data_IF_762513543462
#
_entry.id   IF_762513543462
#
_cell.length_a   1.000
_cell.length_b   1.000
_cell.length_c   1.000
_cell.angle_alpha   90.00
_cell.angle_beta   90.00
_cell.angle_gamma   90.00
#
_symmetry.space_group_name_H-M   'P 1'
#
loop_
_entity.id
_entity.type
_entity.pdbx_description
1 polymer ?
#
# COMPACT_ATOMS: atom_id res chain seq x y z
N UNK A 1 -8.16 -68.99 2.94
CA UNK A 1 -8.86 -68.01 4.12
C UNK A 1 -7.83 -66.61 3.88
N UNK A 2 -6.47 -66.87 3.74
CA UNK A 2 -5.65 -65.66 3.79
C UNK A 2 -6.05 -64.96 2.39
N UNK A 3 -6.41 -65.68 1.44
CA UNK A 3 -6.73 -64.87 -0.27
C UNK A 3 -7.87 -63.89 -0.19
N UNK A 4 -9.22 -64.14 0.77
CA UNK A 4 -10.18 -63.49 1.39
C UNK A 4 -10.26 -62.13 2.17
N UNK A 5 -9.32 -62.11 3.02
CA UNK A 5 -8.99 -61.40 3.60
C UNK A 5 -8.04 -60.06 3.37
N UNK A 6 -7.42 -60.31 2.11
CA UNK A 6 -6.56 -59.42 1.57
C UNK A 6 -7.64 -58.50 0.58
N UNK A 7 -8.80 -59.16 -0.17
CA UNK A 7 -9.70 -58.54 -0.78
C UNK A 7 -10.79 -57.39 0.00
N UNK A 8 -10.34 -58.79 1.25
CA UNK A 8 -11.44 -57.58 1.66
C UNK A 8 -10.79 -55.90 2.46
N UNK A 9 -9.54 -56.12 2.50
CA UNK A 9 -8.68 -55.00 3.08
C UNK A 9 -8.52 -53.85 1.77
N UNK A 10 -8.51 -54.48 0.77
CA UNK A 10 -8.66 -53.26 -0.15
C UNK A 10 -9.98 -52.77 -0.66
N UNK A 11 -10.78 -53.46 -0.44
CA UNK A 11 -12.17 -52.88 -0.73
C UNK A 11 -12.31 -51.48 0.69
N UNK A 12 -11.96 -52.21 1.37
CA UNK A 12 -12.01 -50.53 2.73
C UNK A 12 -11.39 -49.21 2.38
N UNK A 13 -10.36 -49.51 0.98
CA UNK A 13 -9.19 -48.45 1.30
C UNK A 13 -9.84 -47.56 -0.13
N UNK A 14 -10.12 -48.38 -0.89
CA UNK A 14 -11.15 -48.30 -2.12
C UNK A 14 -12.02 -47.30 -1.79
N UNK A 15 -13.17 -47.33 -0.65
CA UNK A 15 -13.96 -46.34 -0.81
C UNK A 15 -14.36 -45.65 0.25
N UNK A 16 -12.98 -44.68 0.83
CA UNK A 16 -12.80 -43.49 1.08
C UNK A 16 -12.74 -42.27 0.10
N UNK A 17 -13.74 -42.12 -0.60
CA UNK A 17 -13.80 -40.84 -1.52
C UNK A 17 -14.36 -40.32 -0.04
N UNK A 18 -13.51 -39.30 1.16
CA UNK A 18 -13.63 -38.46 1.82
C UNK A 18 -13.79 -37.20 0.54
N UNK A 19 -15.22 -36.72 0.41
CA UNK A 19 -15.73 -35.11 0.06
C UNK A 19 -15.48 -34.60 0.98
N UNK A 20 -14.29 -34.28 0.89
CA UNK A 20 -14.36 -32.64 1.28
C UNK A 20 -14.94 -31.43 0.62
N UNK A 21 -16.39 -30.75 0.91
CA UNK A 21 -16.26 -30.15 0.39
C UNK A 21 -15.98 -28.88 1.22
N UNK A 22 -15.43 -28.26 0.13
CA UNK A 22 -14.20 -26.99 0.40
C UNK A 22 -15.57 -26.06 0.85
N UNK A 23 -14.61 -25.57 2.10
CA UNK A 23 -15.49 -23.99 3.41
C UNK A 23 -16.00 -23.31 1.97
N UNK A 24 -17.10 -23.24 1.80
CA UNK A 24 -17.47 -21.72 1.22
C UNK A 24 -17.77 -20.48 1.52
N UNK A 25 -16.50 -19.94 1.16
CA UNK A 25 -16.21 -18.48 0.91
C UNK A 25 -16.53 -17.45 0.40
N UNK A 26 -17.25 -16.59 1.20
CA UNK A 26 -18.20 -15.28 0.42
C UNK A 26 -16.84 -14.71 -0.15
N UNK A 27 -16.75 -13.89 -1.21
CA UNK A 27 -15.75 -13.25 -1.88
C UNK A 27 -15.51 -11.72 -0.88
N UNK A 28 -16.54 -10.99 -0.32
CA UNK A 28 -17.05 -9.92 0.22
C UNK A 28 -16.57 -10.32 2.31
N UNK A 29 -15.66 -11.37 2.97
CA UNK A 29 -15.75 -11.64 3.92
C UNK A 29 -14.11 -12.30 4.23
N UNK A 30 -13.34 -12.51 2.81
CA UNK A 30 -12.29 -13.16 2.55
C UNK A 30 -11.72 -12.47 2.52
N UNK A 31 -10.60 -11.34 2.61
CA UNK A 31 -9.47 -10.66 2.44
C UNK A 31 -8.66 -12.17 1.55
N UNK A 32 -7.88 -11.18 0.36
CA UNK A 32 -6.89 -11.63 -0.26
C UNK A 32 -5.99 -12.75 0.19
N UNK A 33 -5.74 -12.31 1.60
CA UNK A 33 -4.91 -13.13 2.71
C UNK A 33 -5.31 -14.35 3.44
N UNK A 34 -6.26 -14.40 3.52
CA UNK A 34 -7.48 -15.54 3.65
C UNK A 34 -7.44 -15.39 5.22
N UNK A 35 -7.80 -16.34 6.13
CA UNK A 35 -7.62 -16.19 7.37
C UNK A 35 -6.69 -15.45 8.54
N UNK A 36 -7.25 -14.40 9.35
CA UNK A 36 -5.96 -14.19 10.01
C UNK A 36 -5.09 -15.16 10.47
N UNK A 37 -5.09 -15.72 11.02
CA UNK A 37 -4.42 -17.26 11.71
C UNK A 37 -3.14 -17.40 11.28
N UNK A 38 -2.95 -17.59 9.59
CA UNK A 38 -2.31 -17.39 9.06
C UNK A 38 -1.27 -16.33 9.02
N UNK A 39 -1.43 -15.32 9.60
CA UNK A 39 -0.45 -13.66 9.42
C UNK A 39 0.64 -14.01 10.55
N UNK A 40 1.66 -13.71 10.71
CA UNK A 40 2.84 -13.54 11.22
C UNK A 40 3.31 -12.24 10.97
N UNK A 41 4.17 -12.16 12.14
CA UNK A 41 4.74 -11.05 12.35
C UNK A 41 6.45 -11.51 12.81
N UNK A 42 7.08 -11.01 11.70
CA UNK A 42 8.76 -10.90 11.85
C UNK A 42 9.48 -9.72 13.36
N UNK A 43 9.72 -10.82 14.31
CA UNK A 43 9.95 -9.88 15.87
C UNK A 43 11.47 -10.11 15.43
N UNK A 44 12.19 -9.02 15.82
CA UNK A 44 13.47 -8.90 15.92
C UNK A 44 14.13 -8.06 17.20
N UNK A 45 15.20 -8.78 17.68
CA UNK A 45 15.01 -8.03 19.03
C UNK A 45 16.72 -7.90 19.29
N UNK A 46 17.29 -6.89 20.00
CA UNK A 46 18.61 -6.41 20.44
C UNK A 46 18.40 -6.91 21.94
N UNK A 47 19.80 -6.30 22.52
CA UNK A 47 19.89 -5.94 24.00
C UNK A 47 19.11 -5.16 24.78
N UNK A 48 18.92 -3.65 24.28
CA UNK A 48 17.83 -2.76 24.58
C UNK A 48 16.90 -2.77 24.18
N UNK A 49 16.30 -3.25 23.12
CA UNK A 49 15.07 -2.93 22.39
C UNK A 49 14.80 -4.23 21.09
N UNK A 50 13.35 -4.13 20.95
CA UNK A 50 12.51 -5.25 20.44
C UNK A 50 11.05 -4.74 19.44
N UNK A 51 11.59 -5.32 18.50
CA UNK A 51 10.38 -4.70 17.28
C UNK A 51 9.91 -5.74 16.57
N UNK A 52 8.56 -5.47 15.84
CA UNK A 52 8.06 -6.38 14.74
C UNK A 52 8.54 -5.52 13.60
N UNK A 53 8.62 -6.24 12.49
CA UNK A 53 8.79 -5.65 10.98
C UNK A 53 7.55 -5.14 10.49
N UNK A 54 7.46 -4.35 10.51
CA UNK A 54 5.87 -2.90 9.87
C UNK A 54 6.17 -2.63 8.35
N UNK A 55 5.62 -2.50 7.51
CA UNK A 55 5.05 -1.83 6.20
C UNK A 55 4.44 -1.28 6.07
N UNK A 56 4.52 0.22 6.42
CA UNK A 56 3.83 1.39 6.13
C UNK A 56 2.75 1.47 5.16
N UNK A 57 1.68 1.94 4.81
CA UNK A 57 1.07 2.32 3.98
C UNK A 57 1.32 3.41 2.59
N UNK A 58 2.25 3.97 3.09
CA UNK A 58 3.31 4.65 2.07
C UNK A 58 4.61 3.99 1.19
N UNK A 59 4.66 2.98 1.99
CA UNK A 59 5.90 2.09 1.18
C UNK A 59 7.24 1.76 2.51
N UNK A 60 6.79 2.92 3.30
CA UNK A 60 8.05 2.90 4.31
C UNK A 60 8.42 1.70 5.12
N UNK A 61 9.50 1.25 5.38
CA UNK A 61 9.67 0.09 6.41
C UNK A 61 10.51 0.66 7.47
N UNK A 62 9.64 0.15 8.65
CA UNK A 62 10.19 0.22 10.06
C UNK A 62 9.71 -0.62 11.14
N UNK A 63 10.38 -0.61 12.18
CA UNK A 63 9.81 -1.04 13.76
C UNK A 63 8.57 -0.62 14.75
N UNK A 64 8.14 -1.43 15.16
CA UNK A 64 6.91 -1.08 15.62
C UNK A 64 6.99 -2.13 17.46
N UNK A 65 7.37 -1.77 18.76
CA UNK A 65 7.44 -2.75 19.55
C UNK A 65 5.97 -3.65 19.90
N UNK A 66 5.37 -3.72 19.46
CA UNK A 66 3.71 -4.47 19.15
C UNK A 66 2.99 -4.88 18.20
N UNK A 67 2.92 -5.85 17.59
CA UNK A 67 1.72 -6.65 16.53
C UNK A 67 0.87 -5.28 16.30
N UNK A 68 0.83 -5.00 14.87
CA UNK A 68 -0.16 -4.39 14.26
C UNK A 68 -0.36 -4.68 12.79
N UNK A 69 -1.67 -4.07 12.41
CA UNK A 69 -2.04 -4.28 11.19
C UNK A 69 -1.05 -4.10 10.12
N UNK A 70 -0.19 -2.81 10.42
CA UNK A 70 0.72 -3.02 9.60
C UNK A 70 1.86 -3.51 9.81
N UNK A 71 2.19 -4.12 10.62
CA UNK A 71 3.55 -5.41 10.72
C UNK A 71 3.02 -7.01 10.42
N UNK A 72 1.06 -7.20 10.15
CA UNK A 72 1.22 -8.81 10.04
C UNK A 72 1.84 -8.52 8.26
N UNK A 73 2.33 -9.87 8.21
CA UNK A 73 3.35 -10.45 7.21
C UNK A 73 2.27 -11.55 6.95
N UNK A 74 2.25 -11.86 5.12
CA UNK A 74 1.91 -13.01 4.89
C UNK A 74 3.38 -13.20 3.91
N UNK A 75 3.52 -14.79 4.41
CA UNK A 75 4.76 -15.09 3.74
C UNK A 75 4.68 -16.63 2.99
N UNK A 76 5.08 -16.19 1.96
CA UNK A 76 5.04 -17.56 0.96
C UNK A 76 6.34 -18.46 0.48
N UNK A 77 6.36 -19.34 0.70
CA UNK A 77 7.53 -19.90 -0.06
C UNK A 77 7.65 -20.16 -1.74
N UNK A 78 8.71 -19.46 -1.99
CA UNK A 78 8.43 -19.90 -3.95
C UNK A 78 9.59 -20.68 -4.06
N UNK A 79 11.05 -20.97 -4.11
CA UNK A 79 12.08 -21.53 -4.77
C UNK A 79 12.85 -22.19 -3.20
N UNK A 80 13.50 -23.38 -3.39
CA UNK A 80 14.67 -23.59 -2.33
C UNK A 80 14.83 -22.88 -1.29
N UNK A 81 14.16 -22.61 -0.61
CA UNK A 81 14.19 -22.27 1.16
C UNK A 81 14.06 -20.40 0.68
N UNK A 82 13.63 -20.21 -0.66
CA UNK A 82 13.08 -18.31 -0.40
C UNK A 82 11.88 -17.97 -0.51
N UNK A 83 11.33 -16.78 0.06
CA UNK A 83 10.37 -16.52 0.68
C UNK A 83 10.07 -15.20 -0.37
N UNK A 84 9.05 -14.86 -0.01
CA UNK A 84 8.29 -13.90 -0.84
C UNK A 84 7.09 -12.94 0.51
N UNK A 85 7.28 -11.77 0.79
CA UNK A 85 7.26 -11.71 1.92
C UNK A 85 6.23 -10.07 1.97
N UNK A 86 4.47 -10.07 1.87
CA UNK A 86 3.69 -9.40 2.08
C UNK A 86 3.21 -8.74 3.00
N UNK A 87 3.44 -7.36 3.02
CA UNK A 87 2.36 -6.48 3.78
C UNK A 87 0.65 -6.10 4.09
N UNK A 88 0.21 -7.20 4.65
CA UNK A 88 -0.84 -7.51 4.53
C UNK A 88 -2.18 -6.37 4.48
N UNK A 89 -1.75 -5.12 5.35
CA UNK A 89 -2.46 -3.96 5.63
C UNK A 89 -2.50 -2.84 4.56
N UNK A 90 -1.12 -3.40 4.30
CA UNK A 90 -0.86 -2.13 3.47
C UNK A 90 -0.73 -2.69 1.70
N UNK A 91 -1.57 -3.91 1.12
CA UNK A 91 -0.62 -4.58 -0.02
C UNK A 91 0.37 -4.60 -0.67
N UNK A 92 1.62 -4.41 0.17
CA UNK A 92 2.78 -4.30 -0.05
C UNK A 92 3.65 -5.12 -0.07
N UNK A 93 4.95 -5.34 -1.33
CA UNK A 93 5.80 -6.36 -0.97
C UNK A 93 7.05 -5.82 -0.40
N UNK A 94 7.61 -6.37 0.73
CA UNK A 94 9.17 -5.86 1.32
C UNK A 94 10.03 -6.29 0.01
N UNK A 95 10.70 -5.83 -0.52
CA UNK A 95 11.69 -5.65 -1.47
C UNK A 95 13.03 -5.12 -1.21
N UNK A 96 14.14 -5.32 -1.40
CA UNK A 96 15.22 -4.82 -1.56
C UNK A 96 16.14 -4.21 -2.39
N UNK A 97 16.82 -2.81 -1.90
CA UNK A 97 17.30 -1.99 -3.34
C UNK A 97 18.94 -2.76 -3.55
N UNK A 98 19.49 -1.98 -4.68
CA UNK A 98 20.94 -2.57 -4.70
C UNK A 98 21.76 -2.11 -3.36
N UNK A 99 21.43 -1.29 -2.40
CA UNK A 99 22.33 -0.95 -1.34
C UNK A 99 21.81 -1.43 -0.01
N UNK A 100 20.68 -2.44 -0.28
CA UNK A 100 20.71 -3.34 1.17
C UNK A 100 19.27 -2.22 2.22
N UNK A 101 18.23 -1.21 1.16
CA UNK A 101 17.66 -0.38 2.12
C UNK A 101 16.46 -1.55 1.77
N UNK A 102 15.46 -1.70 2.81
CA UNK A 102 14.04 -2.46 2.26
C UNK A 102 13.43 -1.38 2.26
N UNK A 103 12.35 -1.69 1.43
CA UNK A 103 10.94 -0.90 1.03
C UNK A 103 9.95 -1.69 0.46
N UNK A 104 8.25 -0.87 1.07
CA UNK A 104 7.43 -1.36 0.67
C UNK A 104 6.71 -1.29 -1.10
N UNK A 105 6.89 -2.33 -1.57
CA UNK A 105 6.05 -2.11 -3.19
C UNK A 105 5.24 -2.86 -3.73
N UNK A 106 4.20 -2.12 -4.68
CA UNK A 106 3.15 -2.99 -4.65
C UNK A 106 3.64 -3.79 -5.86
N UNK A 107 4.69 -3.32 -6.75
CA UNK A 107 4.93 -4.10 -7.83
C UNK A 107 5.67 -5.56 -7.38
N UNK A 108 5.34 -6.47 -7.77
CA UNK A 108 6.57 -7.32 -7.50
C UNK A 108 7.69 -7.87 -8.72
N UNK A 109 8.75 -7.87 -7.51
CA UNK A 109 10.04 -8.13 -8.72
C UNK A 109 10.47 -9.42 -8.09
N UNK A 110 10.60 -10.44 -8.81
CA UNK A 110 11.40 -11.44 -8.37
C UNK A 110 12.32 -11.43 -7.74
N UNK A 111 14.04 -10.30 -8.55
CA UNK A 111 14.83 -10.31 -8.31
C UNK A 111 15.13 -9.90 -6.90
N UNK A 112 14.00 -8.72 -6.13
CA UNK A 112 14.29 -7.53 -5.45
C UNK A 112 13.56 -7.54 -4.29
N UNK A 113 12.43 -8.70 -4.22
CA UNK A 113 11.30 -8.57 -3.66
C UNK A 113 11.70 -10.75 -2.91
N UNK A 114 12.41 -11.40 -3.36
CA UNK A 114 12.73 -12.54 -2.42
C UNK A 114 13.59 -12.86 -1.99
N UNK A 115 13.89 -13.00 -0.90
CA UNK A 115 14.95 -12.99 0.23
C UNK A 115 14.70 -14.78 0.76
N UNK A 116 15.91 -14.92 0.50
CA UNK A 116 16.49 -16.77 1.06
C UNK A 116 16.62 -16.63 2.46
N UNK A 117 15.56 -17.58 3.17
CA UNK A 117 15.56 -17.57 4.83
C UNK A 117 16.34 -18.61 5.35
N UNK A 118 16.88 -18.38 6.14
CA UNK A 118 18.07 -19.56 6.70
C UNK A 118 17.65 -19.38 8.21
N UNK A 119 17.47 -20.34 8.58
CA UNK A 119 17.33 -20.70 10.43
C UNK A 119 18.67 -21.03 10.69
N UNK A 120 18.78 -20.19 11.94
CA UNK A 120 20.26 -20.03 13.03
C UNK A 120 19.85 -21.06 14.34
N UNK A 121 20.70 -21.97 15.01
CA UNK A 121 21.31 -22.49 15.76
C UNK A 121 20.23 -21.99 17.11
N UNK A 122 19.91 -21.09 16.92
CA UNK A 122 19.37 -20.10 18.08
C UNK A 122 17.95 -20.31 17.83
N UNK A 123 17.55 -21.00 17.17
CA UNK A 123 16.06 -20.33 16.72
C UNK A 123 15.42 -19.32 15.87
N UNK A 124 16.69 -18.55 15.50
CA UNK A 124 15.81 -17.37 14.94
C UNK A 124 16.55 -17.69 13.32
N UNK A 125 15.62 -16.66 12.52
CA UNK A 125 15.63 -16.50 10.82
C UNK A 125 16.33 -15.13 10.38
N UNK A 126 17.40 -15.69 9.38
CA UNK A 126 18.01 -14.48 8.52
C UNK A 126 16.90 -14.58 7.44
N UNK A 127 17.05 -13.50 7.05
CA UNK A 127 16.61 -12.90 5.57
C UNK A 127 17.53 -12.49 4.36
N UNK A 128 18.10 -12.63 3.52
CA UNK A 128 19.06 -12.15 2.61
C UNK A 128 18.39 -12.44 1.21
N UNK A 129 18.77 -11.06 0.72
CA UNK A 129 18.98 -10.91 -1.16
C UNK A 129 19.73 -11.87 -1.73
N UNK A 130 19.17 -13.03 -2.23
CA UNK A 130 19.73 -13.81 -3.28
C UNK A 130 20.92 -13.36 -4.38
N UNK A 131 20.32 -12.29 -4.75
CA UNK A 131 21.27 -10.94 -5.90
C UNK A 131 22.51 -10.53 -4.85
N UNK A 132 22.18 -9.65 -3.93
CA UNK A 132 23.30 -9.07 -3.59
C UNK A 132 24.18 -9.47 -1.97
N UNK A 133 23.40 -10.91 -1.74
CA UNK A 133 23.50 -11.19 -0.51
C UNK A 133 23.89 -10.45 0.93
N UNK A 134 23.11 -9.24 0.71
CA UNK A 134 22.77 -8.62 1.81
C UNK A 134 21.53 -8.90 2.89
N UNK A 135 21.83 -8.76 3.74
CA UNK A 135 20.82 -9.33 4.91
C UNK A 135 19.70 -8.21 5.30
N UNK A 136 18.53 -8.28 5.48
CA UNK A 136 17.37 -7.85 5.83
C UNK A 136 17.76 -7.30 7.30
N UNK A 137 17.35 -6.06 7.29
CA UNK A 137 17.69 -5.14 8.67
C UNK A 137 16.87 -4.09 9.18
N UNK A 138 16.31 -4.22 10.45
CA UNK A 138 15.60 -2.88 10.58
C UNK A 138 16.56 -1.52 10.97
N UNK A 139 17.63 -2.31 11.19
CA UNK A 139 19.19 -0.99 11.39
C UNK A 139 19.54 0.05 10.07
N UNK A 140 20.18 1.15 10.10
CA UNK A 140 20.48 1.67 8.76
C UNK A 140 21.80 1.14 8.59
N UNK A 141 22.39 0.21 9.39
CA UNK A 141 23.83 -0.31 8.49
C UNK A 141 23.38 -1.65 7.81
N UNK A 142 24.23 -1.70 6.76
CA UNK A 142 23.78 -2.64 5.89
C UNK A 142 24.68 -3.61 6.06
N UNK A 143 25.17 -5.06 5.65
CA UNK A 143 25.61 -5.93 5.94
C UNK A 143 25.83 -7.00 4.78
N UNK A 144 26.82 -7.66 3.96
CA UNK A 144 26.76 -9.24 3.80
C UNK A 144 26.06 -10.12 4.47
N UNK A 145 25.82 -11.40 4.50
CA UNK A 145 25.84 -12.57 5.26
C UNK A 145 26.89 -12.94 4.72
N UNK A 146 27.85 -13.38 6.20
CA UNK A 146 28.40 -14.34 6.21
C UNK A 146 28.26 -15.38 7.69
N UNK A 147 28.37 -16.56 6.72
CA UNK A 147 28.42 -17.76 7.70
C UNK A 147 29.38 -17.77 8.68
N UNK A 148 28.84 -18.08 9.91
CA UNK A 148 29.86 -17.92 11.20
C UNK A 148 30.71 -16.57 11.90
N UNK A 149 30.27 -15.17 11.17
CA UNK A 149 30.36 -14.32 11.71
C UNK A 149 29.06 -13.27 12.38
N UNK A 150 29.73 -12.71 13.19
CA UNK A 150 28.89 -11.66 14.27
C UNK A 150 27.49 -10.72 12.91
N UNK A 151 26.43 -10.86 13.41
CA UNK A 151 25.14 -10.68 12.86
C UNK A 151 24.95 -8.70 13.00
N UNK A 152 24.48 -8.26 11.87
CA UNK A 152 24.14 -7.42 12.15
C UNK A 152 22.94 -6.58 13.51
N UNK A 153 22.70 -5.89 14.10
CA UNK A 153 21.60 -5.44 15.03
C UNK A 153 20.05 -5.59 14.55
N UNK A 154 18.93 -6.28 14.82
CA UNK A 154 18.05 -6.41 13.74
C UNK A 154 17.49 -6.97 12.89
N UNK A 155 18.16 -8.03 12.08
CA UNK A 155 18.91 -8.78 11.41
C UNK A 155 18.50 -10.19 11.34
N UNK A 156 18.22 -10.52 12.57
CA UNK A 156 17.67 -11.90 13.27
C UNK A 156 16.15 -11.80 13.40
N UNK A 157 15.06 -12.51 12.93
CA UNK A 157 13.87 -12.76 12.65
C UNK A 157 13.54 -13.82 13.60
N UNK A 158 12.57 -13.66 14.74
CA UNK A 158 11.65 -14.57 15.07
C UNK A 158 10.12 -14.68 14.62
N UNK A 159 9.55 -15.74 13.63
CA UNK A 159 7.73 -15.38 13.27
C UNK A 159 7.29 -15.89 14.51
N UNK A 160 6.07 -14.63 14.91
CA UNK A 160 5.24 -14.90 15.93
C UNK A 160 4.07 -14.91 15.16
N UNK A 161 2.99 -15.80 15.72
CA UNK A 161 1.48 -15.90 15.49
C UNK A 161 0.95 -14.49 15.50
N UNK A 162 -0.03 -13.90 14.50
CA UNK A 162 -0.80 -12.84 14.79
C UNK A 162 -1.70 -12.94 16.00
N UNK A 163 -2.06 -12.20 16.66
CA UNK A 163 -2.84 -11.91 17.93
C UNK A 163 -3.79 -10.63 17.29
N UNK A 164 -3.42 -10.54 16.19
CA UNK A 164 -4.54 -8.79 16.38
C UNK A 164 -5.52 -9.45 15.34
N UNK A 165 -6.89 -8.34 15.76
CA UNK A 165 -8.55 -8.90 15.52
C UNK A 165 -8.46 -8.27 14.10
N UNK A 166 -9.67 -9.00 13.53
CA UNK A 166 -9.66 -9.18 11.88
C UNK A 166 -10.41 -7.64 11.83
N UNK A 167 -10.38 -7.12 12.65
CA UNK A 167 -11.81 -5.50 12.48
C UNK A 167 -10.52 -4.37 12.24
N UNK A 168 -9.44 -4.78 12.07
CA UNK A 168 -8.14 -3.80 12.39
C UNK A 168 -7.90 -3.74 10.52
N UNK A 169 -7.69 -5.22 10.23
CA UNK A 169 -7.42 -4.98 8.76
C UNK A 169 -8.28 -4.21 7.74
N UNK A 170 -9.42 -4.27 8.23
CA UNK A 170 -10.30 -3.93 7.16
C UNK A 170 -10.40 -2.10 7.45
N UNK A 171 -10.57 -1.71 6.24
CA UNK A 171 -10.12 -0.03 5.70
C UNK A 171 -12.20 0.00 5.94
N UNK A 172 -12.16 0.18 6.84
CA UNK A 172 -13.43 1.54 7.64
C UNK A 172 -12.94 2.28 7.44
N UNK A 173 -13.26 3.01 5.77
CA UNK A 173 -13.59 4.78 5.98
C UNK A 173 -13.14 5.33 7.34
N UNK A 174 -13.10 5.93 7.83
CA UNK A 174 -13.09 6.59 8.88
C UNK A 174 -14.40 7.68 9.09
N UNK A 175 -15.54 6.76 9.70
CA UNK A 175 -16.77 7.94 9.79
C UNK A 175 -16.20 9.17 10.44
N UNK A 176 -14.91 10.03 9.17
CA UNK A 176 -14.89 11.60 9.77
C UNK A 176 -16.45 12.09 9.92
N UNK A 177 -17.19 11.72 10.69
CA UNK A 177 -17.76 12.80 11.43
C UNK A 177 -16.66 14.78 11.43
N UNK A 178 -16.86 15.04 10.02
CA UNK A 178 -17.56 16.63 10.61
C UNK A 178 -17.99 16.36 11.06
N UNK A 179 -18.19 17.20 12.39
CA UNK A 179 -18.76 18.08 12.80
C UNK A 179 -19.15 19.12 11.97
N UNK A 180 -19.64 19.20 11.20
CA UNK A 180 -20.13 20.12 10.10
C UNK A 180 -21.11 20.90 11.39
N UNK A 181 -20.67 21.71 11.71
CA UNK A 181 -21.38 22.61 12.72
C UNK A 181 -22.37 23.15 11.43
N UNK A 182 -23.54 21.86 11.11
CA UNK A 182 -25.20 22.32 10.11
C UNK A 182 -25.83 23.11 11.08
N UNK A 183 -25.63 24.52 10.58
CA UNK A 183 -26.76 25.45 10.89
C UNK A 183 -28.45 24.37 11.35
N UNK A 184 -28.71 23.73 12.04
CA UNK A 184 -29.32 22.89 12.26
C UNK A 184 -31.12 23.49 11.36
N UNK A 185 -31.69 23.30 10.31
CA UNK A 185 -33.07 23.92 10.14
C UNK A 185 -34.04 23.06 11.30
N UNK A 186 -34.27 24.28 11.83
CA UNK A 186 -35.58 24.11 13.29
C UNK A 186 -36.58 23.06 12.20
N UNK A 187 -36.55 23.17 11.24
CA UNK A 187 -37.77 22.88 10.91
C UNK A 187 -37.35 21.37 9.89
N UNK A 188 -36.15 20.80 10.25
CA UNK A 188 -35.90 19.10 10.11
C UNK A 188 -34.60 19.05 10.74
N UNK A 189 -35.00 18.59 12.23
CA UNK A 189 -34.01 18.34 13.05
C UNK A 189 -33.08 17.17 13.03
N UNK A 190 -34.00 16.40 12.34
CA UNK A 190 -33.48 14.62 11.72
C UNK A 190 -33.38 15.09 10.72
N UNK A 191 -33.09 15.52 9.56
CA UNK A 191 -32.54 15.56 8.14
C UNK A 191 -33.35 14.54 7.21
N UNK A 192 -34.51 14.03 7.93
CA UNK A 192 -35.66 13.33 6.63
C UNK A 192 -35.81 13.49 5.67
N UNK A 193 -35.73 14.72 5.32
CA UNK A 193 -36.33 15.87 3.98
C UNK A 193 -35.06 15.80 2.87
N UNK A 194 -35.25 14.57 2.34
CA UNK A 194 -34.42 14.56 1.05
C UNK A 194 -35.02 15.22 -0.15
N UNK A 195 -34.09 16.69 -0.24
CA UNK A 195 -34.91 17.50 -1.27
C UNK A 195 -33.56 16.76 -2.14
N UNK A 196 -34.12 16.79 -4.02
CA UNK A 196 -33.70 16.52 -4.80
C UNK A 196 -32.73 17.58 -5.15
N UNK A 197 -31.67 17.68 -5.57
CA UNK A 197 -30.44 18.28 -5.61
C UNK A 197 -31.03 19.43 -6.98
N UNK A 198 -31.35 20.37 -7.04
CA UNK A 198 -31.56 21.24 -8.32
C UNK A 198 -30.45 22.67 -8.09
N UNK A 199 -29.32 22.41 -8.14
CA UNK A 199 -28.69 23.60 -9.00
C UNK A 199 -26.93 23.80 -8.47
N UNK A 200 -26.30 23.34 -9.25
CA UNK A 200 -25.05 24.18 -9.99
C UNK A 200 -24.90 25.07 -8.66
N UNK A 201 -23.21 24.70 -7.50
CA UNK A 201 -22.79 25.82 -7.55
C UNK A 201 -21.12 25.06 -7.41
N UNK A 202 -20.46 25.75 -8.60
CA UNK A 202 -19.03 25.77 -8.70
C UNK A 202 -18.36 26.40 -6.97
N UNK A 203 -17.49 25.56 -6.70
CA UNK A 203 -16.51 26.16 -5.72
C UNK A 203 -15.42 24.86 -6.07
N UNK A 204 -14.68 26.14 -6.45
CA UNK A 204 -13.25 25.63 -6.81
C UNK A 204 -12.49 25.09 -5.75
N UNK A 205 -12.29 24.18 -6.78
CA UNK A 205 -10.34 23.19 -5.91
C UNK A 205 -9.15 24.12 -5.75
N UNK A 206 -8.63 25.08 -5.46
CA UNK A 206 -7.62 25.08 -5.61
C UNK A 206 -6.67 25.72 -4.39
N UNK A 207 -5.69 24.87 -3.79
CA UNK A 207 -3.99 25.15 -3.15
C UNK A 207 -3.75 23.68 -3.18
N UNK A 208 -3.09 23.00 -4.33
CA UNK A 208 -1.51 22.51 -4.50
C UNK A 208 -0.91 22.69 -4.97
N UNK A 209 0.30 22.92 -5.29
CA UNK A 209 1.26 23.53 -6.25
C UNK A 209 1.60 24.75 -6.39
N UNK A 210 2.95 24.83 -4.83
CA UNK A 210 4.20 25.84 -5.03
C UNK A 210 5.23 25.26 -5.75
N UNK A 211 6.21 25.97 -6.26
CA UNK A 211 7.80 25.52 -6.50
C UNK A 211 7.68 25.26 -7.91
N UNK A 212 7.82 25.91 -8.88
CA UNK A 212 9.43 26.36 -9.30
C UNK A 212 8.63 26.78 -11.00
N UNK A 213 9.96 27.74 -11.34
CA UNK A 213 10.20 28.77 -11.75
C UNK A 213 9.66 29.72 -13.61
N UNK A 214 9.50 30.32 -13.35
CA UNK A 214 8.76 31.68 -14.72
C UNK A 214 9.18 31.57 -15.99
N UNK A 215 8.86 31.58 -16.69
CA UNK A 215 9.09 31.66 -18.09
C UNK A 215 7.89 31.87 -19.34
N UNK A 216 6.99 33.14 -19.12
CA UNK A 216 6.51 33.00 -20.45
C UNK A 216 5.91 34.28 -20.59
N UNK A 217 6.25 34.93 -21.17
CA UNK A 217 5.98 36.19 -22.22
C UNK A 217 4.76 36.98 -21.66
N UNK A 218 4.93 38.41 -21.60
CA UNK A 218 4.43 39.67 -21.66
C UNK A 218 3.16 39.41 -22.67
N UNK A 219 2.12 39.55 -22.40
CA UNK A 219 0.95 40.46 -23.03
C UNK A 219 0.11 41.18 -22.40
N UNK A 220 -0.04 42.49 -22.78
CA UNK A 220 -0.63 43.63 -22.27
C UNK A 220 -2.37 43.42 -22.91
N UNK A 221 -3.06 44.15 -22.34
CA UNK A 221 -4.38 44.73 -22.64
C UNK A 221 -5.35 45.18 -21.38
N UNK A 222 -4.89 46.72 -21.86
CA UNK A 222 -6.30 47.61 -21.47
C UNK A 222 -7.18 47.76 -22.06
N UNK A 223 -8.75 48.34 -21.69
CA UNK A 223 -9.38 48.82 -22.46
C UNK A 223 -11.00 47.99 -22.42
N UNK A 224 -11.50 48.29 -21.21
CA UNK A 224 -13.33 48.33 -21.61
C UNK A 224 -13.55 49.16 -22.49
N UNK A 225 -13.94 49.06 -23.94
CA UNK A 225 -14.82 49.72 -25.02
C UNK A 225 -16.03 49.40 -24.41
N UNK A 226 -16.64 50.82 -24.50
CA UNK A 226 -17.62 51.31 -24.39
C UNK A 226 -18.38 51.12 -25.77
N UNK A 227 -19.68 50.56 -25.91
CA UNK A 227 -20.70 50.19 -27.31
C UNK A 227 -21.49 51.35 -27.18
N UNK A 228 -21.52 52.59 -28.47
CA UNK A 228 -21.58 52.94 -28.92
C UNK A 228 -23.34 53.30 -29.33
N UNK A 229 -24.26 53.68 -28.67
CA UNK A 229 -25.68 53.23 -28.89
C UNK A 229 -26.22 53.38 -30.41
N UNK A 230 -25.60 54.31 -31.32
CA UNK A 230 -25.98 54.67 -32.42
C UNK A 230 -25.41 53.71 -34.02
N UNK A 231 -24.46 52.93 -33.54
CA UNK A 231 -23.93 52.11 -34.47
C UNK A 231 -23.97 50.75 -33.67
N UNK A 232 -24.65 49.80 -33.60
CA UNK A 232 -24.79 48.25 -32.65
C UNK A 232 -24.04 47.73 -33.15
N UNK A 233 -23.55 47.44 -34.81
CA UNK A 233 -23.00 46.50 -35.16
C UNK A 233 -21.95 46.16 -36.04
N UNK A 234 -21.42 48.13 -35.62
CA UNK A 234 -19.69 48.33 -36.22
C UNK A 234 -19.28 48.50 -37.53
N UNK A 235 -20.25 48.82 -38.16
CA UNK A 235 -19.80 48.48 -40.01
C UNK A 235 -19.25 49.61 -40.69
N UNK A 236 -19.44 50.87 -39.92
CA UNK A 236 -18.71 52.03 -40.63
C UNK A 236 -17.42 52.09 -40.25
N UNK A 237 -16.18 51.27 -41.31
CA UNK A 237 -15.09 51.24 -40.85
C UNK A 237 -13.90 52.45 -40.79
N UNK A 238 -12.99 52.12 -40.39
CA UNK A 238 -11.50 52.41 -41.43
C UNK A 238 -10.84 53.71 -40.34
N UNK A 239 -9.77 52.83 -39.17
CA UNK A 239 -8.45 53.80 -39.09
C UNK A 239 -7.69 52.60 -38.82
N UNK A 240 -6.65 52.08 -39.54
CA UNK A 240 -5.31 52.17 -39.63
C UNK A 240 -4.37 51.01 -38.54
N UNK A 241 -4.21 50.29 -38.74
CA UNK A 241 -3.07 49.03 -38.10
C UNK A 241 -1.64 49.46 -38.80
N UNK A 242 -0.38 49.93 -38.10
CA UNK A 242 0.32 50.22 -38.23
C UNK A 242 1.13 48.79 -38.01
N UNK A 243 1.99 48.09 -39.07
CA UNK A 243 2.79 46.97 -39.36
C UNK A 243 3.32 46.95 -37.98
N UNK A 244 3.99 45.80 -38.00
CA UNK A 244 5.30 45.62 -36.63
C UNK A 244 6.61 45.68 -36.95
N UNK A 245 7.31 46.83 -36.18
CA UNK A 245 8.92 46.65 -36.51
C UNK A 245 9.73 45.68 -35.55
N UNK A 246 10.29 44.86 -36.32
CA UNK A 246 11.65 44.04 -35.74
C UNK A 246 12.61 44.62 -35.03
N UNK A 247 13.19 44.61 -34.39
CA UNK A 247 14.76 44.46 -34.01
C UNK A 247 15.41 43.85 -32.86
N UNK A 248 16.19 43.38 -33.71
CA UNK A 248 17.17 42.26 -33.05
C UNK A 248 18.53 43.09 -32.45
N UNK A 249 19.15 42.36 -31.18
CA UNK A 249 20.40 42.27 -31.23
C UNK A 249 20.51 41.37 -30.09
#
# INVERSE_FOLDING_TARGET
>A
LESALLAFSMAIFYSFKAVSSFPNSSPLLNPVWGNTDNLIHLYTASETNSFHLQINSDGHVDGTPHQTAYSALLIKSEEAGSVVILGVKSGRYLCMDIKGNIIGLHHFSKEDCTFKQEGLENGFDVLRSPKHNILVSLDKTKRSYIPGMNLPPYSQFLSRQNEVALINFINTPDIHRHSRNVDVDPSDPHGMIIQPDVGVSFRKSSSLFSDLPRDSMRTSHNGMDMVDPADPHGMLDSRRRPSPRFFAR
#
